data_IF_198950103316
#
_entry.id   IF_198950103316
#
_cell.length_a   1.000
_cell.length_b   1.000
_cell.length_c   1.000
_cell.angle_alpha   90.00
_cell.angle_beta   90.00
_cell.angle_gamma   90.00
#
_symmetry.space_group_name_H-M   'P 1'
#
loop_
_entity.id
_entity.type
_entity.pdbx_description
1 polymer ?
#
# COMPACT_ATOMS: atom_id res chain seq x y z
N UNK A 1 18.56 16.82 -8.68
CA UNK A 1 18.35 15.05 -8.98
C UNK A 1 19.00 14.14 -8.02
N UNK A 2 20.02 14.05 -7.56
CA UNK A 2 20.96 13.50 -6.77
C UNK A 2 19.89 12.97 -5.37
N UNK A 3 19.14 13.88 -4.71
CA UNK A 3 18.02 13.75 -3.84
C UNK A 3 16.43 12.64 -4.69
N UNK A 4 16.25 13.17 -5.59
CA UNK A 4 15.21 12.16 -6.00
C UNK A 4 15.90 11.59 -6.59
N UNK A 5 17.00 10.98 -7.07
CA UNK A 5 17.10 9.33 -7.57
C UNK A 5 17.32 8.22 -6.19
N UNK A 6 17.60 8.93 -4.94
CA UNK A 6 17.33 8.24 -3.59
C UNK A 6 15.67 8.30 -3.36
N UNK A 7 14.99 8.94 -3.96
CA UNK A 7 13.93 8.52 -3.62
C UNK A 7 12.77 8.44 -4.51
N UNK A 8 13.20 8.10 -6.05
CA UNK A 8 12.89 7.27 -7.18
C UNK A 8 11.97 5.76 -6.39
N UNK A 9 10.32 6.13 -6.62
CA UNK A 9 10.10 4.49 -7.18
C UNK A 9 9.80 4.12 -8.00
N UNK A 10 9.00 2.82 -8.20
CA UNK A 10 7.89 2.62 -9.27
C UNK A 10 6.49 2.68 -9.21
N UNK A 11 6.09 2.52 -10.28
CA UNK A 11 4.31 3.08 -10.13
C UNK A 11 3.93 2.07 -8.85
N UNK A 12 4.49 1.29 -8.53
CA UNK A 12 3.59 0.59 -7.45
C UNK A 12 4.24 0.86 -5.70
N UNK A 13 4.89 2.34 -6.06
CA UNK A 13 5.74 2.91 -4.98
C UNK A 13 7.21 2.06 -4.18
N UNK A 14 7.88 0.92 -4.61
CA UNK A 14 9.27 0.44 -4.53
C UNK A 14 9.84 1.50 -4.94
N UNK A 15 10.96 1.28 -3.85
CA UNK A 15 12.33 1.88 -3.92
C UNK A 15 12.86 1.91 -5.09
N UNK A 16 13.48 1.99 -6.35
CA UNK A 16 14.24 2.20 -7.30
C UNK A 16 16.18 1.81 -7.21
N UNK A 17 16.38 2.60 -5.79
CA UNK A 17 17.88 2.04 -5.50
C UNK A 17 18.78 2.83 -6.31
N UNK A 18 18.42 4.07 -7.44
CA UNK A 18 18.98 4.52 -8.54
C UNK A 18 19.97 5.77 -7.59
N UNK A 19 21.16 5.64 -7.64
CA UNK A 19 22.26 6.80 -7.21
C UNK A 19 22.53 7.97 -8.45
N UNK A 20 22.39 8.86 -8.29
CA UNK A 20 22.54 9.83 -9.64
C UNK A 20 24.10 10.54 -9.35
N UNK A 21 24.53 10.17 -9.93
CA UNK A 21 26.31 10.59 -10.21
C UNK A 21 27.20 10.01 -9.08
N UNK A 22 28.41 9.79 -9.13
CA UNK A 22 29.16 9.44 -8.47
C UNK A 22 29.89 9.79 -7.30
N UNK A 23 29.46 10.78 -7.18
CA UNK A 23 30.47 12.51 -6.89
C UNK A 23 29.56 13.30 -6.45
N UNK A 24 29.03 13.56 -4.83
CA UNK A 24 28.37 14.95 -4.99
C UNK A 24 28.73 15.97 -5.28
N UNK A 25 27.62 17.11 -6.00
CA UNK A 25 28.50 18.15 -6.24
C UNK A 25 29.18 18.33 -7.70
N UNK A 26 29.21 17.38 -8.49
CA UNK A 26 30.14 17.65 -9.79
C UNK A 26 29.55 17.88 -10.90
N UNK A 27 29.97 19.25 -11.20
CA UNK A 27 29.93 20.02 -12.42
C UNK A 27 29.19 19.52 -13.54
N UNK A 28 30.44 18.04 -14.07
CA UNK A 28 29.83 17.46 -14.95
C UNK A 28 28.77 16.58 -15.35
N UNK A 29 27.67 16.67 -14.31
CA UNK A 29 26.47 16.29 -14.64
C UNK A 29 25.71 16.79 -15.83
N UNK A 30 24.60 16.58 -16.80
CA UNK A 30 24.33 17.54 -17.13
C UNK A 30 22.76 18.34 -17.11
N UNK A 31 22.54 17.98 -15.45
CA UNK A 31 21.76 19.06 -14.98
C UNK A 31 22.14 19.77 -13.69
N UNK A 32 23.53 19.99 -14.08
CA UNK A 32 24.15 21.01 -12.49
C UNK A 32 23.90 22.07 -12.37
N UNK A 33 23.82 22.61 -13.88
CA UNK A 33 23.03 24.04 -13.53
C UNK A 33 21.41 24.60 -14.43
N UNK A 34 21.13 22.96 -13.95
CA UNK A 34 19.58 23.52 -14.20
C UNK A 34 18.75 24.07 -13.44
N UNK A 35 17.37 24.43 -13.75
CA UNK A 35 16.42 24.62 -12.08
C UNK A 35 16.23 23.96 -11.67
N UNK A 36 16.20 23.77 -10.38
CA UNK A 36 15.65 22.83 -9.39
C UNK A 36 13.97 22.67 -8.92
N UNK A 37 13.48 22.07 -8.93
CA UNK A 37 12.13 21.81 -8.55
C UNK A 37 12.04 20.70 -6.77
N UNK A 38 10.71 21.36 -6.33
CA UNK A 38 10.75 20.91 -5.09
C UNK A 38 10.57 19.79 -5.31
N UNK A 39 10.62 18.37 -4.63
CA UNK A 39 9.71 17.82 -4.10
C UNK A 39 8.60 17.39 -3.01
N UNK A 40 7.87 17.17 -3.32
CA UNK A 40 6.68 17.46 -2.61
C UNK A 40 5.93 16.13 -2.32
N UNK A 41 6.65 15.07 -2.83
CA UNK A 41 5.71 13.91 -2.13
C UNK A 41 6.15 13.01 -1.15
N UNK A 42 7.13 13.92 -0.07
CA UNK A 42 7.34 14.14 1.26
C UNK A 42 5.77 13.94 2.06
N UNK A 43 5.39 12.79 2.48
CA UNK A 43 4.26 12.69 3.84
C UNK A 43 3.66 14.15 4.43
N UNK A 44 2.43 14.13 4.22
CA UNK A 44 1.71 14.47 5.74
C UNK A 44 -0.12 14.65 5.12
N UNK A 45 -0.43 13.88 6.00
CA UNK A 45 -1.89 14.15 6.51
C UNK A 45 -3.25 14.32 5.89
N UNK A 46 -4.12 13.57 5.90
CA UNK A 46 -5.79 13.44 5.24
C UNK A 46 -5.97 13.64 6.14
N UNK A 47 -6.94 14.14 7.01
CA UNK A 47 -8.09 13.96 7.94
C UNK A 47 -8.87 13.46 7.81
N UNK A 48 -9.88 13.12 9.21
CA UNK A 48 -10.11 12.66 10.52
C UNK A 48 -9.85 11.12 10.60
N UNK A 49 -9.46 10.58 9.28
CA UNK A 49 -9.57 8.90 9.66
C UNK A 49 -7.90 8.76 8.85
N UNK A 50 -6.81 8.64 9.84
CA UNK A 50 -5.53 8.18 9.66
C UNK A 50 -5.03 7.06 8.75
N UNK A 51 -3.75 7.84 7.95
CA UNK A 51 -2.82 7.76 7.32
C UNK A 51 -3.20 6.76 5.91
N UNK A 52 -3.92 7.70 5.00
CA UNK A 52 -4.20 6.71 3.33
C UNK A 52 -2.58 7.55 3.07
N UNK A 53 -1.57 7.16 2.65
CA UNK A 53 -0.04 6.99 2.25
C UNK A 53 -0.67 6.91 0.16
N UNK A 54 -0.23 8.35 0.47
CA UNK A 54 -0.93 8.42 -0.70
C UNK A 54 -0.36 10.47 -1.66
N UNK A 55 0.72 10.44 -2.40
CA UNK A 55 1.54 11.87 -2.97
C UNK A 55 0.78 13.01 -2.47
N UNK A 56 1.10 13.67 -1.59
CA UNK A 56 0.07 15.07 -1.11
C UNK A 56 0.12 16.31 -1.86
N UNK A 57 1.17 15.93 -3.03
CA UNK A 57 1.34 16.92 -4.10
C UNK A 57 1.48 16.77 -5.28
N UNK A 58 0.73 17.18 -6.29
CA UNK A 58 0.59 17.18 -7.35
C UNK A 58 1.92 16.84 -8.43
N UNK A 59 2.86 16.18 -8.39
CA UNK A 59 3.90 15.80 -8.88
C UNK A 59 4.65 17.03 -8.81
N UNK A 60 5.02 18.37 -9.53
CA UNK A 60 6.12 19.22 -9.52
C UNK A 60 5.67 20.86 -9.24
N UNK A 61 3.95 20.42 -8.71
CA UNK A 61 3.48 21.75 -8.37
C UNK A 61 2.98 21.25 -6.87
N UNK A 62 4.20 21.65 -5.98
CA UNK A 62 3.78 21.62 -4.80
C UNK A 62 2.45 22.60 -3.76
N UNK A 63 1.78 23.04 -4.58
CA UNK A 63 0.08 24.04 -4.36
C UNK A 63 -0.81 23.00 -4.44
N UNK A 64 -0.67 22.04 -5.51
CA UNK A 64 -1.90 21.68 -5.91
C UNK A 64 -1.80 20.04 -4.94
N UNK A 65 -2.89 20.17 -4.40
CA UNK A 65 -3.57 18.39 -3.60
C UNK A 65 -3.64 17.79 -4.45
N UNK A 66 -3.16 16.27 -4.31
CA UNK A 66 -3.66 15.08 -5.12
C UNK A 66 -5.11 15.02 -4.28
N UNK A 67 -6.19 14.18 -4.79
CA UNK A 67 -7.28 13.77 -3.68
C UNK A 67 -7.27 12.15 -3.95
N UNK A 68 -7.72 11.42 -2.83
CA UNK A 68 -7.91 10.29 -2.61
C UNK A 68 -8.23 9.07 -3.78
N UNK A 69 -8.02 8.40 -4.21
CA UNK A 69 -8.30 7.06 -4.91
C UNK A 69 -8.56 6.15 -4.02
N UNK A 70 -9.91 5.68 -5.56
CA UNK A 70 -10.85 4.77 -5.02
C UNK A 70 -10.95 3.98 -6.06
N UNK A 71 -11.80 2.57 -6.07
CA UNK A 71 -12.27 1.64 -6.96
C UNK A 71 -13.46 2.63 -7.35
N UNK A 72 -13.59 2.65 -8.58
CA UNK A 72 -15.46 2.60 -9.43
C UNK A 72 -16.59 2.04 -8.98
N UNK A 73 -17.07 2.17 -8.24
CA UNK A 73 -18.48 1.49 -7.56
C UNK A 73 -18.98 0.60 -8.93
N UNK A 74 -19.07 1.23 -10.31
CA UNK A 74 -19.89 0.06 -11.23
C UNK A 74 -19.02 -0.57 -11.60
N UNK A 75 -17.51 -0.94 -11.24
CA UNK A 75 -16.57 -1.88 -11.51
C UNK A 75 -17.20 -3.28 -11.37
N UNK A 76 -17.62 -4.43 -12.22
CA UNK A 76 -17.77 -5.57 -11.88
C UNK A 76 -16.85 -6.75 -11.93
N UNK A 77 -16.65 -8.01 -11.09
CA UNK A 77 -15.82 -8.93 -11.32
C UNK A 77 -14.56 -8.79 -10.90
N UNK A 78 -14.19 -7.30 -9.92
CA UNK A 78 -12.94 -7.28 -9.53
C UNK A 78 -12.65 -8.24 -7.91
N UNK A 79 -11.71 -8.22 -8.30
CA UNK A 79 -11.03 -9.15 -6.68
C UNK A 79 -9.81 -8.01 -6.41
N UNK A 80 -9.92 -8.05 -4.99
CA UNK A 80 -8.34 -7.92 -3.97
C UNK A 80 -7.23 -8.46 -4.26
N UNK A 81 -6.13 -7.72 -4.20
CA UNK A 81 -4.58 -8.15 -4.25
C UNK A 81 -5.02 -9.13 -3.42
N UNK A 82 -4.21 -10.63 -3.54
CA UNK A 82 -4.27 -11.88 -2.74
C UNK A 82 -2.91 -12.10 -3.03
N UNK A 83 -1.72 -12.43 -1.93
CA UNK A 83 -0.55 -13.07 -1.39
C UNK A 83 -0.08 -14.08 -0.91
N UNK A 84 0.28 -15.06 -1.25
CA UNK A 84 0.47 -16.11 -0.07
C UNK A 84 1.98 -15.86 0.56
N UNK A 85 2.05 -16.58 1.47
CA UNK A 85 3.34 -16.39 2.27
C UNK A 85 3.41 -18.05 3.35
N UNK A 86 4.48 -18.79 2.01
CA UNK A 86 4.82 -20.18 2.51
C UNK A 86 5.67 -20.10 3.69
N UNK A 87 5.67 -20.28 4.94
CA UNK A 87 6.78 -20.60 5.95
C UNK A 87 7.02 -22.24 6.30
N UNK A 88 8.06 -22.58 5.82
CA UNK A 88 8.18 -23.83 7.07
C UNK A 88 9.54 -23.39 7.87
N UNK A 89 9.64 -23.45 9.12
CA UNK A 89 10.07 -23.35 10.22
C UNK A 89 9.45 -23.89 11.41
N UNK A 90 10.21 -24.28 12.55
CA UNK A 90 10.62 -24.77 13.95
C UNK A 90 10.67 -23.76 14.87
N UNK A 91 11.02 -22.73 14.85
CA UNK A 91 11.67 -21.80 15.47
C UNK A 91 12.02 -20.22 14.72
N UNK A 92 12.79 -19.70 15.67
CA UNK A 92 12.98 -18.48 15.37
C UNK A 92 12.01 -17.23 14.51
N UNK A 93 12.36 -16.55 14.04
CA UNK A 93 11.25 -15.24 13.48
C UNK A 93 11.70 -13.87 12.37
N UNK A 94 10.69 -13.88 11.86
CA UNK A 94 10.94 -12.92 10.37
C UNK A 94 10.49 -11.76 10.40
N UNK A 95 10.54 -10.80 9.64
CA UNK A 95 10.29 -9.47 8.73
C UNK A 95 9.47 -9.85 7.98
N UNK A 96 8.50 -8.74 7.90
CA UNK A 96 7.93 -8.36 5.98
C UNK A 96 8.47 -6.93 6.29
N UNK A 97 8.47 -6.67 4.59
CA UNK A 97 8.78 -5.17 4.00
C UNK A 97 8.09 -5.21 2.88
N UNK A 98 7.09 -3.47 2.89
CA UNK A 98 6.26 -3.63 2.17
C UNK A 98 6.58 -1.50 2.00
N UNK A 99 6.69 -1.59 0.42
CA UNK A 99 7.25 0.02 0.20
C UNK A 99 8.25 0.39 1.01
N UNK A 100 8.78 -0.17 1.61
CA UNK A 100 10.50 0.35 2.23
C UNK A 100 9.95 0.13 3.41
N UNK A 101 8.86 0.37 4.19
CA UNK A 101 8.14 0.00 6.03
C UNK A 101 8.46 -1.20 5.96
N UNK A 102 9.15 -1.85 6.94
CA UNK A 102 9.22 -3.36 7.75
C UNK A 102 8.28 -3.18 8.79
N UNK A 103 8.11 -4.46 9.12
CA UNK A 103 6.94 -4.80 10.24
C UNK A 103 7.96 -4.62 11.25
N UNK A 104 7.21 -4.77 12.64
CA UNK A 104 7.87 -5.49 14.08
C UNK A 104 8.27 -7.06 13.61
N UNK A 105 8.97 -7.51 14.29
CA UNK A 105 8.95 -9.24 14.46
C UNK A 105 8.23 -9.85 14.16
N UNK A 106 7.69 -10.92 13.39
CA UNK A 106 6.59 -11.83 13.68
C UNK A 106 7.67 -13.46 14.15
N UNK A 107 7.15 -13.83 15.01
CA UNK A 107 7.69 -15.07 15.84
C UNK A 107 7.44 -15.99 14.36
N UNK A 108 7.62 -17.42 14.56
CA UNK A 108 7.76 -18.46 13.71
C UNK A 108 5.83 -19.18 14.60
N UNK A 109 5.62 -19.07 15.39
CA UNK A 109 4.52 -19.51 15.48
C UNK A 109 3.30 -18.78 16.19
N UNK A 110 3.63 -17.37 15.44
CA UNK A 110 2.66 -16.17 15.46
C UNK A 110 0.98 -16.91 14.85
N UNK A 111 -0.10 -16.24 15.63
CA UNK A 111 -1.59 -16.80 14.78
C UNK A 111 -1.86 -15.86 13.97
N UNK A 112 -3.07 -16.04 13.11
CA UNK A 112 -4.00 -14.99 11.99
C UNK A 112 -3.57 -13.64 12.95
N UNK A 113 -4.02 -13.70 14.28
CA UNK A 113 -4.52 -12.35 14.77
C UNK A 113 -3.06 -11.12 14.63
N UNK A 114 -2.20 -11.90 15.24
CA UNK A 114 -0.63 -11.13 15.53
C UNK A 114 -0.53 -11.13 14.20
N UNK A 115 0.15 -12.00 13.19
CA UNK A 115 0.25 -11.56 12.03
C UNK A 115 -0.90 -10.01 11.19
N UNK A 116 -1.83 -10.05 11.52
CA UNK A 116 -3.06 -9.08 11.07
C UNK A 116 -2.28 -8.09 11.51
N UNK A 117 -2.72 -8.10 13.05
CA UNK A 117 -2.12 -6.77 13.59
C UNK A 117 -1.19 -6.61 13.01
N UNK A 118 0.55 -7.13 12.89
CA UNK A 118 1.84 -6.31 12.64
C UNK A 118 1.65 -6.29 11.24
N UNK A 119 1.11 -6.76 10.77
CA UNK A 119 0.91 -6.40 8.92
C UNK A 119 0.31 -4.56 8.42
N UNK A 120 -0.91 -4.54 10.00
CA UNK A 120 -1.44 -3.91 9.36
C UNK A 120 -1.30 -2.63 10.11
N UNK A 121 0.28 -2.44 11.23
CA UNK A 121 0.95 -1.44 11.33
C UNK A 121 1.81 -0.66 10.54
N UNK A 122 1.74 -1.69 9.38
CA UNK A 122 2.51 -0.63 8.24
C UNK A 122 1.08 -0.06 7.38
N UNK A 123 1.50 1.75 7.43
CA UNK A 123 0.86 2.49 7.53
C UNK A 123 0.41 2.52 5.93
N UNK A 124 0.76 1.75 4.52
CA UNK A 124 0.07 1.66 3.68
C UNK A 124 -0.46 0.45 3.56
N UNK A 125 -0.53 -0.28 4.34
CA UNK A 125 -1.15 -1.45 4.20
C UNK A 125 -2.68 -1.58 5.11
N UNK A 126 -2.75 -0.80 6.19
CA UNK A 126 -3.90 -0.74 6.99
C UNK A 126 -5.13 -1.77 7.40
N UNK A 127 -5.48 -1.93 6.00
CA UNK A 127 -6.23 -3.28 6.65
C UNK A 127 -6.18 -4.53 5.47
N UNK A 128 -6.51 -5.46 5.85
CA UNK A 128 -5.49 -6.93 5.33
C UNK A 128 -6.23 -8.02 5.81
N UNK A 129 -6.54 -8.99 5.60
CA UNK A 129 -7.34 -10.67 6.16
C UNK A 129 -6.38 -11.52 5.87
N UNK A 130 -6.34 -11.90 6.90
CA UNK A 130 -5.57 -13.18 7.14
C UNK A 130 -5.98 -14.30 7.24
N UNK A 131 -5.59 -15.13 6.19
CA UNK A 131 -5.80 -16.73 6.29
C UNK A 131 -4.72 -18.02 6.60
N UNK A 132 -4.98 -19.05 7.36
CA UNK A 132 -4.15 -19.95 7.21
C UNK A 132 -4.58 -21.01 6.59
N UNK A 133 -4.19 -22.14 5.44
CA UNK A 133 -4.30 -22.84 5.13
C UNK A 133 -4.88 -23.89 5.97
N UNK A 134 -3.53 -24.61 7.23
CA UNK A 134 -4.02 -25.55 7.93
C UNK A 134 -3.13 -24.98 9.24
N UNK A 135 -3.73 -25.67 10.06
CA UNK A 135 -2.88 -25.31 11.62
C UNK A 135 -3.12 -24.04 12.42
N UNK A 136 -2.40 -23.27 13.51
CA UNK A 136 -3.20 -21.97 13.86
C UNK A 136 -1.58 -21.27 13.95
N UNK A 137 -0.81 -21.20 13.09
CA UNK A 137 0.45 -20.97 13.22
C UNK A 137 1.22 -20.61 12.31
N UNK A 138 2.02 -19.10 11.65
CA UNK A 138 2.10 -18.61 10.21
C UNK A 138 2.93 -19.63 9.95
N UNK A 139 4.13 -20.73 10.77
CA UNK A 139 4.96 -21.53 9.96
C UNK A 139 4.93 -22.80 10.87
N UNK A 140 5.21 -23.76 9.92
CA UNK A 140 5.10 -25.08 10.62
C UNK A 140 6.21 -26.15 9.73
N UNK A 141 6.56 -27.41 10.73
CA UNK A 141 7.58 -28.25 9.86
C UNK A 141 7.37 -28.68 8.80
N UNK A 142 6.42 -29.03 7.70
CA UNK A 142 5.45 -29.03 6.55
C UNK A 142 4.94 -27.84 5.59
N UNK A 143 5.39 -26.54 6.28
CA UNK A 143 5.07 -25.97 5.89
C UNK A 143 3.71 -25.03 6.29
N UNK A 144 3.35 -24.16 5.84
CA UNK A 144 2.20 -23.44 6.04
C UNK A 144 1.86 -22.30 5.48
N UNK A 145 0.95 -22.20 4.13
CA UNK A 145 0.58 -21.16 3.57
C UNK A 145 -0.54 -20.64 4.13
N UNK A 146 -0.10 -19.09 4.55
CA UNK A 146 -0.98 -18.09 4.33
C UNK A 146 -1.34 -17.11 3.44
N UNK A 147 -2.31 -17.30 3.55
CA UNK A 147 -3.14 -15.77 2.53
C UNK A 147 -2.88 -15.00 2.82
N UNK A 148 -2.78 -13.52 2.03
CA UNK A 148 -2.91 -11.91 2.47
C UNK A 148 -3.79 -11.36 1.37
N UNK A 149 -4.84 -11.29 1.93
CA UNK A 149 -5.94 -10.36 1.37
C UNK A 149 -5.61 -8.83 1.31
N UNK A 150 -5.76 -8.01 0.66
CA UNK A 150 -5.15 -6.38 1.03
C UNK A 150 -6.79 -6.39 0.59
N UNK A 151 -7.65 -5.42 1.85
CA UNK A 151 -8.72 -5.00 1.89
C UNK A 151 -9.23 -3.63 1.33
N UNK A 152 -7.81 -2.50 2.16
CA UNK A 152 -7.70 -1.87 1.67
C UNK A 152 -6.91 -1.23 0.29
N UNK A 153 -5.99 -1.62 0.24
CA UNK A 153 -5.53 -1.38 -1.23
C UNK A 153 -6.07 -1.82 -2.61
N UNK A 154 -6.05 -0.89 -3.68
CA UNK A 154 -6.96 -1.36 -4.86
C UNK A 154 -6.16 -1.26 -5.86
N UNK A 155 -6.23 -2.41 -7.04
CA UNK A 155 -5.57 -2.35 -7.77
C UNK A 155 -4.22 -3.52 -7.70
N UNK A 156 -3.58 -3.80 -8.44
CA UNK A 156 -1.89 -4.53 -8.69
C UNK A 156 -0.80 -4.10 -7.57
N UNK A 157 -0.57 -4.94 -6.74
CA UNK A 157 0.44 -4.36 -5.43
C UNK A 157 1.83 -5.49 -5.83
N UNK A 158 2.68 -4.52 -5.42
CA UNK A 158 3.80 -5.44 -5.32
C UNK A 158 3.94 -6.56 -4.19
N UNK A 159 4.80 -7.64 -4.34
CA UNK A 159 4.92 -8.84 -3.68
C UNK A 159 5.43 -8.22 -2.35
N UNK A 160 5.10 -8.95 -1.31
CA UNK A 160 5.95 -8.58 -0.12
C UNK A 160 7.21 -8.86 0.47
N UNK A 161 8.50 -8.40 0.08
CA UNK A 161 9.47 -8.85 0.52
C UNK A 161 9.48 -9.23 2.18
N UNK A 162 10.60 -10.05 2.47
CA UNK A 162 10.62 -10.45 3.56
C UNK A 162 12.36 -10.36 4.00
N UNK A 163 12.53 -10.62 5.36
CA UNK A 163 13.68 -11.55 5.75
C UNK A 163 13.19 -12.33 6.96
N UNK A 164 14.18 -13.50 6.34
CA UNK A 164 13.93 -15.02 7.04
C UNK A 164 14.89 -15.77 7.53
N UNK A 165 16.30 -14.39 7.82
CA UNK A 165 17.40 -15.12 8.05
C UNK A 165 17.41 -15.90 9.55
N UNK A 166 16.56 -15.21 10.10
CA UNK A 166 16.42 -15.69 11.77
C UNK A 166 15.51 -16.99 11.88
N UNK A 167 14.98 -17.13 11.20
CA UNK A 167 14.07 -18.94 11.05
C UNK A 167 15.20 -19.65 11.46
N UNK A 168 14.57 -20.99 12.26
CA UNK A 168 14.97 -22.03 12.46
C UNK A 168 14.42 -23.03 12.40
N UNK A 169 14.77 -24.36 11.75
CA UNK A 169 14.07 -25.78 11.41
C UNK A 169 15.28 -26.73 11.56
N UNK A 170 14.76 -27.77 12.82
CA UNK A 170 16.05 -28.11 13.69
C UNK A 170 15.85 -29.33 12.20
N UNK A 171 15.22 -30.06 11.03
CA UNK A 171 15.32 -30.90 10.47
C UNK A 171 15.62 -30.64 8.77
N UNK A 172 16.19 -29.59 8.50
CA UNK A 172 16.42 -29.04 7.34
C UNK A 172 16.65 -27.27 7.55
N UNK A 173 16.66 -27.04 5.95
CA UNK A 173 17.15 -24.92 6.34
C UNK A 173 15.40 -24.55 6.48
N UNK A 174 15.16 -23.58 6.96
CA UNK A 174 14.03 -23.18 6.90
C UNK A 174 13.72 -21.92 5.89
N UNK A 175 12.38 -22.10 5.54
CA UNK A 175 12.19 -20.95 4.53
C UNK A 175 11.18 -20.28 4.40
N UNK A 176 11.47 -19.05 3.85
CA UNK A 176 9.92 -18.25 3.47
C UNK A 176 9.82 -18.01 2.00
N UNK A 177 8.83 -18.22 1.10
CA UNK A 177 8.34 -17.40 0.16
C UNK A 177 7.28 -16.79 0.28
N UNK A 178 7.01 -15.83 -0.76
CA UNK A 178 5.94 -14.95 -1.01
C UNK A 178 6.04 -15.02 -2.31
N UNK A 179 4.46 -15.44 -3.07
CA UNK A 179 3.81 -15.29 -4.30
C UNK A 179 2.69 -14.65 -4.28
N UNK A 180 2.15 -13.91 -5.50
CA UNK A 180 0.62 -13.37 -6.07
C UNK A 180 -0.22 -14.13 -6.16
N UNK A 181 -1.02 -14.34 -5.63
CA UNK A 181 -1.80 -15.61 -5.55
C UNK A 181 -3.30 -14.93 -6.63
N UNK A 182 -3.59 -13.70 -6.22
CA UNK A 182 -4.52 -13.11 -6.92
C UNK A 182 -4.15 -11.77 -7.75
N UNK A 183 -3.84 -11.25 -8.58
CA UNK A 183 -3.91 -9.58 -9.28
C UNK A 183 -4.91 -8.93 -8.97
N UNK A 184 -4.76 -7.82 -8.19
CA UNK A 184 -5.74 -6.89 -8.13
C UNK A 184 -6.05 -6.13 -8.58
N UNK A 185 -7.47 -6.18 -8.96
CA UNK A 185 -8.00 -5.72 -10.35
C UNK A 185 -9.17 -4.55 -10.23
N UNK A 186 -9.20 -3.96 -9.01
CA UNK A 186 -9.93 -3.12 -8.81
C UNK A 186 -9.67 -1.46 -9.27
N UNK A 187 -10.19 -1.00 -9.73
CA UNK A 187 -9.49 0.42 -10.14
C UNK A 187 -8.68 1.13 -8.89
N UNK A 188 -7.91 2.52 -9.32
CA UNK A 188 -7.06 3.14 -8.44
C UNK A 188 -7.13 4.46 -8.92
N UNK A 189 -8.60 5.05 -9.25
CA UNK A 189 -8.71 6.30 -9.77
C UNK A 189 -8.77 7.04 -9.01
N UNK A 190 -8.92 8.67 -9.51
CA UNK A 190 -8.97 9.96 -8.28
C UNK A 190 -10.47 10.19 -8.39
N UNK A 191 -10.79 9.84 -7.02
CA UNK A 191 -12.23 10.00 -6.74
C UNK A 191 -13.40 8.95 -7.12
N UNK A 192 -12.34 7.94 -7.16
CA UNK A 192 -13.43 6.66 -7.72
C UNK A 192 -14.51 7.14 -9.34
N UNK A 193 -13.58 7.79 -9.95
CA UNK A 193 -14.17 8.62 -11.22
C UNK A 193 -15.92 9.35 -11.16
N UNK A 194 -16.28 9.22 -9.64
CA UNK A 194 -17.32 9.20 -8.86
C UNK A 194 -17.31 11.33 -8.64
N UNK A 195 -15.85 12.08 -8.66
CA UNK A 195 -16.13 13.47 -8.05
C UNK A 195 -15.21 14.29 -8.58
N UNK A 196 -15.26 14.98 -8.33
CA UNK A 196 -14.05 16.01 -9.04
C UNK A 196 -12.75 16.45 -7.76
N UNK A 197 -11.51 16.43 -8.18
CA UNK A 197 -10.75 17.02 -6.93
C UNK A 197 -10.60 17.77 -6.87
N UNK A 198 -10.49 18.95 -5.70
CA UNK A 198 -10.41 19.84 -4.96
C UNK A 198 -9.17 19.83 -5.10
N UNK A 199 -8.38 20.63 -5.97
CA UNK A 199 -7.04 20.99 -5.65
C UNK A 199 -6.24 21.81 -4.41
N UNK A 200 -7.01 22.44 -4.05
CA UNK A 200 -6.69 23.70 -2.75
C UNK A 200 -6.87 22.84 -1.58
N UNK A 201 -7.82 21.61 -1.29
CA UNK A 201 -8.23 20.76 0.03
C UNK A 201 -7.44 19.49 -0.02
N UNK A 202 -7.53 19.18 -1.59
CA UNK A 202 -7.22 17.93 -1.66
C UNK A 202 -7.73 16.71 -0.93
N UNK A 203 -9.65 17.19 -1.45
CA UNK A 203 -10.28 16.41 -1.33
C UNK A 203 -11.36 16.04 -2.64
N UNK A 204 -12.33 15.19 -2.41
CA UNK A 204 -13.17 14.74 -3.48
C UNK A 204 -15.06 15.44 -3.15
N UNK A 205 -14.78 16.31 -4.26
CA UNK A 205 -16.30 16.48 -4.38
C UNK A 205 -16.98 15.67 -5.14
N UNK A 206 -17.42 14.85 -4.43
CA UNK A 206 -18.39 13.36 -4.87
C UNK A 206 -19.33 14.13 -5.73
N UNK A 207 -20.12 13.39 -6.86
CA UNK A 207 -21.08 13.65 -7.58
C UNK A 207 -22.32 13.07 -6.96
N UNK A 208 -23.75 13.69 -7.19
CA UNK A 208 -24.59 13.12 -6.60
C UNK A 208 -24.79 11.62 -6.74
N UNK A 209 -25.44 10.98 -5.83
CA UNK A 209 -25.67 9.77 -5.16
C UNK A 209 -24.03 8.84 -5.36
N UNK A 210 -22.88 9.90 -4.60
CA UNK A 210 -21.71 8.75 -4.42
C UNK A 210 -20.95 9.55 -2.97
N UNK A 211 -20.68 8.83 -2.16
CA UNK A 211 -20.68 9.15 -0.80
C UNK A 211 -19.16 8.62 -0.99
N UNK A 212 -18.15 9.00 0.38
CA UNK A 212 -16.66 8.35 0.45
C UNK A 212 -17.02 6.53 0.65
N UNK A 213 -16.49 5.98 0.60
CA UNK A 213 -16.25 4.50 0.81
C UNK A 213 -15.38 4.04 1.58
N UNK A 214 -15.49 2.10 2.33
CA UNK A 214 -14.56 1.83 3.18
C UNK A 214 -13.56 1.32 1.89
N UNK A 215 -13.44 1.34 0.59
CA UNK A 215 -12.41 0.49 -0.74
C UNK A 215 -13.21 -1.06 -0.75
N UNK A 216 -14.28 -1.16 0.06
CA UNK A 216 -15.23 -2.39 -0.29
C UNK A 216 -16.36 -2.39 -0.81
N UNK A 217 -16.55 -1.28 -1.46
CA UNK A 217 -18.23 -0.60 -1.64
C UNK A 217 -19.25 -0.50 -0.47
N UNK A 218 -18.52 -0.40 0.65
CA UNK A 218 -19.42 0.37 1.43
C UNK A 218 -19.60 1.57 2.54
N UNK A 219 -20.41 2.40 2.57
CA UNK A 219 -20.26 3.41 3.32
C UNK A 219 -19.14 3.50 4.49
N UNK A 220 -18.15 4.15 3.85
CA UNK A 220 -16.69 4.41 4.60
C UNK A 220 -16.20 5.77 4.65
N UNK A 221 -15.06 6.05 5.29
CA UNK A 221 -14.47 7.20 5.42
C UNK A 221 -13.37 7.49 4.20
N UNK A 222 -12.98 6.60 3.78
CA UNK A 222 -11.67 6.97 2.25
C UNK A 222 -11.75 8.34 1.90
N UNK A 223 -13.25 8.89 1.36
CA UNK A 223 -13.10 10.41 0.91
C UNK A 223 -12.61 10.39 -0.71
N UNK A 224 -13.48 9.04 -1.31
CA UNK A 224 -12.63 8.22 -2.43
C UNK A 224 -14.35 8.25 -3.58
N UNK A 225 -15.49 8.82 -3.21
CA UNK A 225 -16.81 8.39 -3.93
C UNK A 225 -16.92 7.41 -4.22
N UNK A 226 -16.09 6.37 -3.70
CA UNK A 226 -16.56 5.55 -4.05
C UNK A 226 -18.10 4.26 -3.12
N UNK A 227 -18.55 5.30 -2.66
CA UNK A 227 -19.90 4.29 -2.40
C UNK A 227 -21.08 5.07 -2.91
N UNK A 228 -22.18 4.50 -3.67
CA UNK A 228 -23.07 4.53 -4.22
C UNK A 228 -24.39 4.72 -3.19
N UNK A 229 -24.61 5.72 -2.98
CA UNK A 229 -25.50 6.01 -2.10
C UNK A 229 -26.81 5.52 -2.60
N UNK A 230 -28.02 5.01 -1.97
CA UNK A 230 -29.59 5.08 -2.50
C UNK A 230 -30.55 6.32 -2.66
N UNK A 231 -29.34 7.17 -1.95
CA UNK A 231 -30.39 8.47 -2.02
C UNK A 231 -29.67 9.54 -2.43
N UNK A 232 -30.07 10.71 -3.33
CA UNK A 232 -28.90 11.58 -3.80
C UNK A 232 -28.02 13.16 -2.43
N UNK A 233 -27.10 12.46 -2.53
CA UNK A 233 -26.38 12.86 -1.70
C UNK A 233 -26.01 14.86 -2.57
N UNK A 234 -27.06 15.41 -2.05
CA UNK A 234 -27.09 16.80 -2.50
C UNK A 234 -26.54 17.72 -1.18
N UNK A 235 -25.99 18.32 -1.29
CA UNK A 235 -25.67 19.54 -0.21
C UNK A 235 -27.01 20.13 -0.06
N UNK A 236 -27.88 20.24 0.86
CA UNK A 236 -28.32 21.41 1.09
C UNK A 236 -27.99 22.74 1.09
N UNK A 237 -28.44 23.28 -0.29
CA UNK A 237 -28.32 24.80 -0.58
C UNK A 237 -27.83 25.76 0.50
#
# INVERSE_FOLDING_TARGET
>A
MQQLSAEATDPQGNPLGVTYGATPNTLATWDALKIQGCDCETNDYFGPYENAFGDFTGGHDCYARMCPRGADPFEVGKVNEKQTLTCTADGGQFTLTFRGETTAVIPFNAGTAQVQSTLQAIDSVRTATITFDSGTTVCSTTGVVTTIEFTFMQGDVPPLGFDASALTLTSATASLAVAELAKGSKANIECSARGVCDRTTGSCACFPYFLSSDGAGNLGRRGDCGYISPYPSVTLS
#
